data_IF_776233539340
#
_entry.id   IF_776233539340
#
_cell.length_a   1.000
_cell.length_b   1.000
_cell.length_c   1.000
_cell.angle_alpha   90.00
_cell.angle_beta   90.00
_cell.angle_gamma   90.00
#
_symmetry.space_group_name_H-M   'P 1'
#
loop_
_entity.id
_entity.type
_entity.pdbx_description
1 polymer ?
#
# COMPACT_ATOMS: atom_id res chain seq x y z
N UNK A 1 -23.60 -1.31 -11.69
CA UNK A 1 -23.38 -2.05 -11.11
C UNK A 1 -23.67 -2.47 -9.99
N UNK A 2 -24.32 -3.11 -9.05
CA UNK A 2 -25.05 -2.95 -7.94
C UNK A 2 -24.05 -4.21 -6.65
N UNK A 3 -23.32 -3.89 -6.02
CA UNK A 3 -22.54 -4.47 -4.59
C UNK A 3 -23.27 -5.49 -4.29
N UNK A 4 -22.80 -6.72 -4.67
CA UNK A 4 -23.29 -7.85 -4.14
C UNK A 4 -23.62 -7.72 -2.46
N UNK A 5 -22.46 -7.36 -1.87
CA UNK A 5 -22.56 -7.24 -0.49
C UNK A 5 -23.95 -6.06 0.14
N UNK A 6 -24.27 -5.41 -0.83
CA UNK A 6 -24.99 -3.75 -0.44
C UNK A 6 -24.37 -2.93 0.19
N UNK A 7 -22.88 -3.11 0.45
CA UNK A 7 -21.91 -2.05 1.24
C UNK A 7 -21.73 -0.94 0.17
N UNK A 8 -21.48 0.07 0.76
CA UNK A 8 -21.16 1.41 0.30
C UNK A 8 -19.78 1.26 -0.21
N UNK A 9 -19.77 1.39 -1.79
CA UNK A 9 -18.01 1.42 -2.40
C UNK A 9 -17.78 2.63 -2.86
N UNK A 10 -16.76 3.13 -2.43
CA UNK A 10 -15.63 4.37 -2.47
C UNK A 10 -14.37 3.83 -3.25
N UNK A 11 -13.90 4.64 -3.83
CA UNK A 11 -12.43 4.99 -4.69
C UNK A 11 -11.74 5.85 -4.14
N UNK A 12 -10.69 5.28 -3.06
CA UNK A 12 -9.73 6.45 -2.58
C UNK A 12 -8.44 6.53 -3.20
N UNK A 13 -7.96 7.99 -3.82
CA UNK A 13 -7.16 7.50 -4.76
C UNK A 13 -5.72 7.11 -3.80
N UNK A 14 -5.57 7.91 -2.76
CA UNK A 14 -4.63 7.52 -1.63
C UNK A 14 -4.14 5.74 -1.27
N UNK A 15 -5.20 4.88 -1.67
CA UNK A 15 -5.17 3.53 -1.85
C UNK A 15 -4.07 2.59 -2.92
N UNK A 16 -3.53 4.01 -3.83
CA UNK A 16 -2.82 2.97 -4.67
C UNK A 16 -1.76 2.19 -4.57
N UNK A 17 -1.42 1.59 -5.69
CA UNK A 17 -0.39 0.98 -4.96
C UNK A 17 0.88 1.59 -5.06
N UNK A 18 2.28 1.28 -4.78
CA UNK A 18 3.86 1.91 -4.58
C UNK A 18 3.93 2.70 -5.65
N UNK A 19 4.57 4.00 -5.73
CA UNK A 19 4.66 4.93 -6.73
C UNK A 19 6.68 4.23 -6.50
N UNK A 20 6.60 4.20 -8.50
CA UNK A 20 8.55 4.47 -8.70
C UNK A 20 7.95 5.46 -9.78
N UNK A 21 9.14 6.30 -9.65
CA UNK A 21 8.92 7.82 -10.32
C UNK A 21 9.92 7.31 -11.35
N UNK A 22 10.80 6.68 -11.37
CA UNK A 22 11.37 6.11 -12.97
C UNK A 22 10.39 5.63 -13.58
N UNK A 23 10.61 5.82 -15.19
CA UNK A 23 9.85 5.46 -16.24
C UNK A 23 10.66 3.88 -16.64
N UNK A 24 9.98 3.54 -17.18
CA UNK A 24 10.29 1.73 -17.79
C UNK A 24 9.93 0.44 -17.24
N UNK A 25 9.63 -0.36 -17.67
CA UNK A 25 9.66 -1.75 -16.61
C UNK A 25 10.83 -2.48 -15.96
N UNK A 26 12.04 -2.23 -16.75
CA UNK A 26 13.43 -2.73 -16.08
C UNK A 26 13.57 -1.84 -14.82
N UNK A 27 13.53 -0.85 -15.15
CA UNK A 27 13.41 0.40 -14.16
C UNK A 27 12.73 -0.38 -12.46
N UNK A 28 11.57 -0.18 -12.67
CA UNK A 28 10.54 -1.11 -11.85
C UNK A 28 11.14 -2.14 -10.78
N UNK A 29 11.61 -3.03 -11.74
CA UNK A 29 12.35 -4.57 -10.56
C UNK A 29 13.21 -3.56 -10.14
N UNK A 30 14.31 -3.32 -10.81
CA UNK A 30 15.90 -2.59 -9.89
C UNK A 30 15.24 -1.93 -8.43
N UNK A 31 14.41 -0.88 -9.18
CA UNK A 31 13.83 -0.02 -7.41
C UNK A 31 13.50 -1.04 -6.80
N UNK A 32 12.21 -1.99 -7.09
CA UNK A 32 11.64 -3.10 -6.42
C UNK A 32 13.10 -3.55 -5.08
N UNK A 33 13.88 -4.08 -5.99
CA UNK A 33 15.21 -4.80 -5.20
C UNK A 33 15.76 -3.80 -4.21
N UNK A 34 16.11 -2.70 -4.74
CA UNK A 34 16.88 -1.54 -4.40
C UNK A 34 15.50 -0.97 -2.65
N UNK A 35 14.61 -0.83 -2.93
CA UNK A 35 13.74 -0.85 -1.73
C UNK A 35 13.16 -2.14 -0.72
N UNK A 36 13.37 -3.03 -1.31
CA UNK A 36 13.63 -4.59 -0.06
C UNK A 36 14.71 -4.81 0.21
N UNK A 37 16.11 -4.29 -0.20
CA UNK A 37 17.36 -4.28 0.28
C UNK A 37 17.86 -3.31 1.43
N UNK A 38 17.19 -2.14 1.04
CA UNK A 38 17.01 -0.93 2.29
C UNK A 38 15.97 -1.00 3.54
N UNK A 39 15.43 -1.61 3.40
CA UNK A 39 14.06 -1.98 3.92
C UNK A 39 12.89 -0.88 3.83
N UNK A 40 12.46 -0.42 2.81
CA UNK A 40 12.02 0.83 2.28
C UNK A 40 12.17 2.52 2.35
N UNK A 41 13.16 2.05 3.25
CA UNK A 41 14.10 3.44 2.99
C UNK A 41 14.46 4.15 1.88
N UNK A 42 14.69 5.26 1.64
CA UNK A 42 15.27 5.83 0.16
C UNK A 42 16.86 6.82 0.81
N UNK A 43 17.83 6.12 0.35
CA UNK A 43 18.97 6.74 1.21
C UNK A 43 19.41 8.06 0.37
N UNK A 44 19.91 8.77 0.76
CA UNK A 44 20.43 9.99 0.47
C UNK A 44 21.10 10.37 -0.65
N UNK A 45 21.87 9.40 -1.44
CA UNK A 45 22.59 9.09 -2.61
C UNK A 45 22.04 7.72 -3.52
N UNK A 46 20.77 7.58 -3.55
CA UNK A 46 19.53 6.61 -4.45
C UNK A 46 19.77 6.91 -5.38
N UNK A 47 19.99 6.74 -6.51
CA UNK A 47 20.46 6.41 -7.78
C UNK A 47 19.00 6.51 -8.15
N UNK A 48 18.04 6.24 -7.73
CA UNK A 48 16.63 6.05 -8.32
C UNK A 48 15.59 6.62 -7.19
N UNK A 49 14.19 7.08 -8.08
CA UNK A 49 13.39 8.03 -7.04
C UNK A 49 12.15 7.14 -6.50
N UNK A 50 11.92 6.57 -5.56
CA UNK A 50 10.68 5.92 -5.34
C UNK A 50 9.85 6.10 -3.54
N UNK A 51 8.39 5.98 -3.91
CA UNK A 51 7.73 6.39 -2.29
C UNK A 51 8.69 5.30 -1.60
N UNK A 52 8.57 6.25 0.11
CA UNK A 52 9.49 4.82 0.97
C UNK A 52 7.90 4.35 1.84
N UNK A 53 8.77 3.13 2.34
CA UNK A 53 7.44 2.37 3.09
C UNK A 53 7.01 3.16 4.09
N UNK A 54 7.57 4.38 4.80
CA UNK A 54 7.15 5.93 5.76
C UNK A 54 6.30 5.99 5.15
N UNK A 55 6.25 7.01 3.94
CA UNK A 55 5.35 7.82 3.10
C UNK A 55 4.25 6.96 2.57
N UNK A 56 4.22 5.89 1.94
CA UNK A 56 3.23 4.74 1.90
C UNK A 56 2.38 4.07 3.28
N UNK A 57 2.85 3.77 4.47
CA UNK A 57 2.34 4.13 5.43
C UNK A 57 1.16 5.11 5.63
N UNK A 58 1.91 6.06 5.76
CA UNK A 58 1.25 7.39 6.15
C UNK A 58 0.30 8.15 5.28
N UNK A 59 0.56 7.84 4.23
CA UNK A 59 -0.52 8.12 3.11
C UNK A 59 -1.92 7.26 3.58
N UNK A 60 -1.74 6.08 3.76
CA UNK A 60 -2.40 4.83 4.24
C UNK A 60 -3.49 5.18 5.37
N UNK A 61 -2.67 5.24 6.52
CA UNK A 61 -3.39 6.09 7.65
C UNK A 61 -4.09 7.73 7.71
N UNK A 62 -3.45 7.95 7.03
CA UNK A 62 -4.09 9.65 6.81
C UNK A 62 -5.47 9.40 6.03
N UNK A 63 -5.36 8.22 5.08
CA UNK A 63 -6.80 7.83 4.22
C UNK A 63 -7.91 7.06 5.09
N UNK A 64 -7.14 6.30 5.84
CA UNK A 64 -7.95 5.23 6.71
C UNK A 64 -8.92 6.37 7.71
N UNK A 65 -8.01 7.36 8.35
CA UNK A 65 -8.54 8.25 9.59
C UNK A 65 -10.24 8.86 9.35
N UNK A 66 -10.33 8.70 7.64
CA UNK A 66 -12.13 9.21 7.34
C UNK A 66 -12.91 8.48 7.58
N UNK A 67 -12.29 6.94 8.18
CA UNK A 67 -13.47 6.12 8.46
C UNK A 67 -13.28 5.14 10.01
N UNK A 68 -12.08 6.49 10.64
CA UNK A 68 -12.31 6.01 12.21
C UNK A 68 -13.64 5.76 12.82
N UNK A 69 -14.88 6.34 12.30
CA UNK A 69 -16.32 6.42 13.25
C UNK A 69 -17.00 4.54 12.79
N UNK A 70 -16.07 3.67 11.68
CA UNK A 70 -16.81 2.70 11.83
C UNK A 70 -15.86 1.93 12.45
N UNK A 71 -16.41 1.08 12.91
CA UNK A 71 -15.62 -0.36 13.59
C UNK A 71 -14.70 -1.43 12.86
N UNK A 72 -15.77 -1.63 11.07
CA UNK A 72 -14.38 -2.40 10.47
C UNK A 72 -15.15 -2.02 8.75
N UNK A 73 -14.00 -1.67 8.07
CA UNK A 73 -13.89 -1.37 6.97
C UNK A 73 -12.83 -2.59 6.10
N UNK A 74 -13.98 -2.67 4.77
CA UNK A 74 -13.06 -3.78 3.36
C UNK A 74 -12.28 -2.90 2.95
N UNK A 75 -10.74 -2.78 3.08
CA UNK A 75 -9.90 -1.84 1.83
C UNK A 75 -10.13 -3.58 0.54
N UNK A 76 -10.19 -2.96 -0.62
CA UNK A 76 -9.39 -4.14 -1.83
C UNK A 76 -7.96 -2.83 -2.46
N UNK A 77 -6.84 -3.46 -2.02
CA UNK A 77 -5.09 -3.01 -2.35
C UNK A 77 -4.65 -3.61 -2.70
N UNK A 78 -3.01 -3.48 -3.06
CA UNK A 78 -2.16 -4.37 -3.68
C UNK A 78 -1.03 -4.76 -2.95
N UNK A 79 -0.53 -5.42 -2.86
CA UNK A 79 0.87 -6.29 -2.17
C UNK A 79 1.45 -5.24 -1.60
N UNK A 80 2.30 -3.92 -2.47
CA UNK A 80 3.30 -3.13 -1.86
C UNK A 80 2.58 -2.78 -0.68
N UNK A 81 1.71 -1.80 -0.68
CA UNK A 81 0.75 -1.15 0.04
C UNK A 81 0.61 -1.98 1.44
N UNK A 82 0.05 -3.09 0.83
CA UNK A 82 -0.40 -4.03 2.41
C UNK A 82 0.34 -4.81 2.98
N UNK A 83 1.97 -4.62 2.29
CA UNK A 83 3.12 -5.16 3.37
C UNK A 83 3.66 -4.48 4.49
N UNK A 84 2.93 -3.16 3.99
CA UNK A 84 3.52 -1.97 5.13
C UNK A 84 2.64 -2.22 6.33
N UNK A 85 1.69 -3.64 6.57
CA UNK A 85 0.95 -3.79 7.81
C UNK A 85 1.08 -5.01 8.26
N UNK A 86 0.81 -5.65 7.06
CA UNK A 86 1.03 -6.95 7.21
C UNK A 86 2.50 -8.20 6.60
N UNK A 87 3.13 -8.91 7.09
CA UNK A 87 4.15 -9.72 6.28
C UNK A 87 3.54 -10.01 5.59
N UNK A 88 4.90 -10.16 4.06
CA UNK A 88 4.60 -10.36 2.44
C UNK A 88 3.84 -12.07 2.30
N UNK A 89 4.38 -12.86 2.88
CA UNK A 89 4.19 -14.37 2.77
C UNK A 89 2.85 -14.69 3.51
N UNK A 90 1.82 -13.58 3.88
CA UNK A 90 0.48 -13.64 4.56
C UNK A 90 -0.20 -13.24 3.20
N UNK A 91 0.67 -12.31 2.16
CA UNK A 91 -0.39 -11.74 1.19
C UNK A 91 -0.62 -12.53 -0.04
N UNK A 92 -1.65 -13.26 -0.63
CA UNK A 92 -1.57 -13.88 -2.16
C UNK A 92 -2.85 -13.49 -2.87
N UNK A 93 -2.77 -13.84 -3.94
CA UNK A 93 -3.81 -13.19 -4.56
C UNK A 93 -5.28 -13.22 -3.96
N UNK A 94 -6.17 -12.75 -4.45
CA UNK A 94 -7.29 -12.51 -3.14
C UNK A 94 -7.79 -13.11 -1.54
N UNK A 95 -6.16 -12.70 -1.20
CA UNK A 95 -6.36 -13.34 0.13
C UNK A 95 -7.22 -12.07 1.10
N UNK A 96 -7.75 -12.38 2.18
CA UNK A 96 -8.65 -11.31 2.83
C UNK A 96 -7.69 -11.84 4.16
N UNK A 97 -7.52 -10.68 4.51
CA UNK A 97 -6.28 -10.65 5.68
C UNK A 97 -7.08 -9.10 6.99
N UNK A 98 -6.83 -9.44 7.77
CA UNK A 98 -7.79 -9.26 9.23
C UNK A 98 -6.53 -7.96 9.61
N UNK A 99 -6.59 -6.80 10.20
CA UNK A 99 -5.62 -5.68 10.19
C UNK A 99 -6.08 -4.81 11.30
N UNK A 100 -5.09 -4.53 12.50
CA UNK A 100 -6.40 -3.57 13.83
C UNK A 100 -5.53 -2.59 13.12
N UNK A 101 -5.71 -0.89 13.01
CA UNK A 101 -4.86 0.15 12.65
C UNK A 101 -5.35 1.02 14.01
N UNK A 102 -4.27 2.03 14.83
CA UNK A 102 -4.33 2.42 15.60
C UNK A 102 -4.63 4.06 14.69
N UNK A 103 -5.96 4.59 15.18
CA UNK A 103 -6.16 5.71 13.35
C UNK A 103 -7.36 6.45 14.61
#
# INVERSE_FOLDING_TARGET
>A
MACVTGLPLRVEPLLHEWQVYESGTDNFEKTRAMFLENKGELLPNSPIQYETAEEMKSRFLECMGKYRDYQTVIVVAHNMLMRQFVPNEKIDFCQVIECELEI
#
